data_IF_640173891221
#
_entry.id   IF_640173891221
#
_cell.length_a   1.000
_cell.length_b   1.000
_cell.length_c   1.000
_cell.angle_alpha   90.00
_cell.angle_beta   90.00
_cell.angle_gamma   90.00
#
_symmetry.space_group_name_H-M   'P 1'
#
loop_
_entity.id
_entity.type
_entity.pdbx_description
1 polymer ?
#
# COMPACT_ATOMS: atom_id res chain seq x y z
N UNK A 1 -13.44 10.71 -5.22
CA UNK A 1 -12.91 9.56 -5.84
C UNK A 1 -11.47 9.26 -5.07
N UNK A 2 -10.88 10.79 -4.24
CA UNK A 2 -9.25 10.69 -3.76
C UNK A 2 -10.04 10.06 -2.29
N UNK A 3 -11.56 10.67 -1.85
CA UNK A 3 -11.90 10.16 -0.01
C UNK A 3 -11.68 8.99 -0.14
N UNK A 4 -12.37 8.20 -1.10
CA UNK A 4 -12.21 6.41 -1.21
C UNK A 4 -10.64 6.17 -1.01
N UNK A 5 -9.82 6.69 -1.78
CA UNK A 5 -8.35 6.18 -1.27
C UNK A 5 -8.06 6.76 -0.14
N UNK A 6 -8.58 7.59 0.83
CA UNK A 6 -8.08 8.32 1.87
C UNK A 6 -8.41 7.34 2.91
N UNK A 7 -9.88 6.69 2.60
CA UNK A 7 -10.79 6.10 3.64
C UNK A 7 -9.98 4.66 3.45
N UNK A 8 -9.51 3.96 2.59
CA UNK A 8 -8.93 2.63 2.55
C UNK A 8 -7.66 2.68 2.97
N UNK A 9 -6.89 3.67 3.08
CA UNK A 9 -5.92 4.37 3.98
C UNK A 9 -5.68 4.20 4.97
N UNK A 10 -6.85 5.13 5.81
CA UNK A 10 -6.98 4.79 6.98
C UNK A 10 -7.62 3.64 7.54
N UNK A 11 -8.36 2.74 7.13
CA UNK A 11 -8.55 1.77 7.53
C UNK A 11 -7.15 0.40 7.72
N UNK A 12 -6.51 0.81 6.57
CA UNK A 12 -5.20 0.37 6.53
C UNK A 12 -4.49 0.35 7.67
N UNK A 13 -4.25 1.76 8.09
CA UNK A 13 -3.57 2.20 9.67
C UNK A 13 -3.81 1.61 10.26
N UNK A 14 -5.20 2.02 10.65
CA UNK A 14 -6.00 1.18 11.75
C UNK A 14 -5.68 -0.20 11.87
N UNK A 15 -5.31 -0.60 11.42
CA UNK A 15 -4.86 -2.17 11.29
C UNK A 15 -3.79 -2.68 11.64
N UNK A 16 -3.10 -3.93 12.59
CA UNK A 16 -1.60 -3.96 12.51
C UNK A 16 -1.17 -5.03 11.68
N UNK A 17 -0.80 -3.81 10.35
CA UNK A 17 -0.18 -4.50 9.20
C UNK A 17 0.88 -4.37 9.16
N UNK A 18 2.37 -5.02 9.08
CA UNK A 18 3.18 -4.86 8.59
C UNK A 18 3.73 -4.10 7.13
N UNK A 19 3.36 -4.88 6.42
CA UNK A 19 3.23 -4.22 4.97
C UNK A 19 2.19 -4.11 3.82
N UNK A 20 2.46 -3.49 3.30
CA UNK A 20 0.98 -3.17 2.31
C UNK A 20 2.10 -3.16 0.80
N UNK A 21 1.28 -4.11 -0.01
CA UNK A 21 1.83 -4.22 -2.01
C UNK A 21 0.73 -4.49 -2.41
N UNK A 22 0.32 -3.03 -3.28
CA UNK A 22 -0.11 -2.72 -4.18
C UNK A 22 -0.32 -2.78 -5.67
N UNK A 23 -0.94 -3.79 -5.97
CA UNK A 23 -0.75 -4.69 -6.90
C UNK A 23 -1.83 -4.32 -8.49
N UNK A 24 -1.97 -4.35 -9.61
CA UNK A 24 -2.53 -4.50 -10.67
C UNK A 24 -2.79 -3.59 -10.60
N UNK A 25 -4.38 -3.24 -10.56
CA UNK A 25 -4.71 -1.75 -10.77
C UNK A 25 -5.08 -1.11 -9.69
N UNK A 26 -4.33 -0.65 -8.42
CA UNK A 26 -4.53 -0.14 -7.33
C UNK A 26 -4.39 1.60 -7.67
N UNK A 27 -3.63 1.99 -8.93
CA UNK A 27 -3.58 3.27 -9.48
C UNK A 27 -2.49 4.39 -8.56
N UNK A 28 -2.09 4.97 -9.60
CA UNK A 28 -0.64 6.11 -9.05
C UNK A 28 -1.36 7.11 -7.49
N UNK A 29 -2.79 7.30 -7.58
CA UNK A 29 -3.18 8.04 -6.72
C UNK A 29 -3.56 7.21 -5.58
N UNK A 30 -3.53 6.16 -5.40
CA UNK A 30 -3.24 5.39 -3.83
C UNK A 30 -1.97 5.27 -3.67
N UNK A 31 -0.86 4.64 -4.86
CA UNK A 31 0.60 4.74 -4.45
C UNK A 31 1.40 5.95 -3.62
N UNK A 32 0.84 7.31 -3.81
CA UNK A 32 1.09 8.49 -3.86
C UNK A 32 0.89 8.68 -2.69
N UNK A 33 -0.71 8.58 -2.32
CA UNK A 33 -1.38 8.65 -1.15
C UNK A 33 -0.55 7.96 0.15
N UNK A 34 -0.51 6.45 0.10
CA UNK A 34 -0.13 5.26 0.68
C UNK A 34 1.40 5.68 1.34
N UNK A 35 2.49 6.46 -0.26
CA UNK A 35 3.66 6.94 0.23
C UNK A 35 3.79 8.05 0.76
N UNK A 36 2.96 9.43 1.12
CA UNK A 36 2.50 9.78 1.93
C UNK A 36 2.31 9.55 3.57
N UNK A 37 1.46 8.88 3.87
CA UNK A 37 0.99 8.05 5.24
C UNK A 37 1.69 7.61 5.56
N UNK A 38 1.83 6.50 4.68
CA UNK A 38 3.07 4.97 5.78
C UNK A 38 3.62 4.36 4.53
N UNK A 39 4.61 4.98 4.78
CA UNK A 39 5.81 5.25 3.87
C UNK A 39 6.73 3.91 4.13
N UNK A 40 6.80 3.79 5.22
CA UNK A 40 7.49 2.72 6.44
C UNK A 40 6.88 0.86 6.39
N UNK A 41 5.44 1.20 5.53
CA UNK A 41 4.73 -0.11 5.30
C UNK A 41 4.63 -0.64 3.98
N UNK A 42 4.85 0.58 2.70
CA UNK A 42 4.47 0.35 1.42
C UNK A 42 5.91 -0.13 0.83
N UNK A 43 5.45 -1.54 0.18
CA UNK A 43 6.23 -2.27 -0.86
C UNK A 43 6.10 -1.95 -2.17
N UNK A 44 6.81 -1.44 -2.88
CA UNK A 44 6.53 -0.74 -4.21
C UNK A 44 6.27 -2.83 -5.62
N UNK A 45 5.54 -3.23 -5.87
CA UNK A 45 5.63 -4.43 -6.92
C UNK A 45 5.86 -4.17 -7.92
N UNK A 46 6.73 -4.55 -9.04
CA UNK A 46 6.71 -4.33 -10.30
C UNK A 46 6.56 -6.08 -11.39
N UNK A 47 7.07 -6.26 -12.38
CA UNK A 47 6.77 -7.58 -12.71
C UNK A 47 8.19 -8.36 -12.87
N UNK A 48 7.86 -9.61 -12.43
CA UNK A 48 9.23 -10.37 -12.01
C UNK A 48 9.93 -9.75 -9.98
N UNK A 49 9.06 -8.95 -9.57
CA UNK A 49 9.15 -8.63 -7.73
C UNK A 49 9.07 -9.87 -7.24
N UNK A 50 9.38 -10.56 -6.32
CA UNK A 50 10.11 -11.58 -5.91
C UNK A 50 10.22 -10.87 -3.74
N UNK A 51 8.75 -11.11 -2.98
CA UNK A 51 9.28 -11.18 -2.04
C UNK A 51 9.17 -12.24 -1.24
N UNK A 52 10.13 -12.88 -0.04
CA UNK A 52 10.39 -13.75 0.58
C UNK A 52 9.82 -13.11 2.17
N UNK A 53 8.98 -14.08 2.96
CA UNK A 53 8.66 -13.47 4.28
C UNK A 53 9.17 -15.09 5.04
N UNK A 54 9.72 -14.63 6.26
CA UNK A 54 10.05 -15.42 7.30
C UNK A 54 8.87 -15.63 8.26
N UNK A 55 8.69 -16.76 9.06
CA UNK A 55 7.38 -17.06 10.11
C UNK A 55 8.45 -16.64 10.81
#
# INVERSE_FOLDING_TARGET
KEDYVRDTITAIKDMDIDYVIPLHCTGEPFYETAKAEIPNKLLRSYTGTRFVFSA
#
